data_IF_409619531202
#
_entry.id   IF_409619531202
#
_cell.length_a   1.000
_cell.length_b   1.000
_cell.length_c   1.000
_cell.angle_alpha   90.00
_cell.angle_beta   90.00
_cell.angle_gamma   90.00
#
_symmetry.space_group_name_H-M   'P 1'
#
loop_
_entity.id
_entity.type
_entity.pdbx_description
1 polymer ?
#
# COMPACT_ATOMS: atom_id res chain seq x y z
N UNK A 1 0.48 -1.18 9.82
CA UNK A 1 0.17 -0.64 8.34
C UNK A 1 1.39 -0.46 7.72
N UNK A 2 2.21 -1.22 6.80
CA UNK A 2 3.24 -0.93 5.88
C UNK A 2 2.74 0.80 5.40
N UNK A 3 4.00 1.64 5.56
CA UNK A 3 3.65 2.89 4.94
C UNK A 3 5.58 3.57 3.97
N UNK A 4 4.62 4.13 3.37
CA UNK A 4 6.17 4.84 2.38
C UNK A 4 5.42 6.32 2.35
N UNK A 5 6.62 7.15 3.11
CA UNK A 5 6.54 8.89 3.10
C UNK A 5 6.73 9.00 1.72
N UNK A 6 5.91 10.16 1.52
CA UNK A 6 5.51 11.00 0.12
C UNK A 6 7.66 11.44 -0.10
N UNK A 7 7.96 11.48 -1.08
CA UNK A 7 9.35 11.94 -1.59
C UNK A 7 8.70 12.88 -2.65
N UNK A 8 8.07 13.06 -3.41
CA UNK A 8 7.50 14.20 -4.25
C UNK A 8 6.64 15.52 -3.28
N UNK A 9 6.08 16.56 -3.97
CA UNK A 9 5.57 17.91 -3.22
C UNK A 9 4.09 17.08 -3.54
N UNK A 10 3.63 16.81 -2.63
CA UNK A 10 1.91 16.47 -3.05
C UNK A 10 1.05 17.73 -2.94
N UNK A 11 -0.42 17.62 -3.49
CA UNK A 11 -1.38 19.15 -3.87
C UNK A 11 -2.74 18.37 -3.61
N UNK A 12 -3.59 19.29 -2.88
CA UNK A 12 -5.00 19.09 -2.61
C UNK A 12 -5.49 19.78 -4.06
N UNK A 13 -6.10 18.79 -4.96
CA UNK A 13 -7.30 19.07 -5.87
C UNK A 13 -8.45 18.38 -5.81
N UNK A 14 -9.59 18.95 -5.96
CA UNK A 14 -11.17 18.73 -5.97
C UNK A 14 -11.42 18.07 -7.02
N UNK A 15 -11.15 18.37 -8.17
CA UNK A 15 -11.44 18.39 -9.53
C UNK A 15 -10.12 17.54 -10.14
N UNK A 16 -8.84 17.88 -10.10
CA UNK A 16 -8.09 17.06 -10.81
C UNK A 16 -7.42 18.31 -11.81
N UNK A 17 -7.97 18.75 -11.61
CA UNK A 17 -7.20 20.21 -12.70
C UNK A 17 -6.21 21.51 -12.49
N UNK A 18 -6.67 21.91 -11.24
CA UNK A 18 -6.40 23.05 -10.32
C UNK A 18 -5.88 22.18 -9.31
N UNK A 19 -4.97 22.97 -8.61
CA UNK A 19 -4.69 23.44 -7.04
C UNK A 19 -5.63 24.00 -5.91
N UNK A 20 -6.18 22.90 -5.05
CA UNK A 20 -7.31 23.55 -4.09
C UNK A 20 -6.10 24.07 -2.60
N UNK A 21 -5.21 23.26 -2.23
CA UNK A 21 -4.28 23.55 -0.93
C UNK A 21 -2.77 22.85 -1.03
N UNK A 22 -2.12 23.10 -0.60
CA UNK A 22 -0.86 22.49 0.00
C UNK A 22 -1.00 21.55 0.64
N UNK A 23 -0.23 20.03 0.83
CA UNK A 23 0.35 19.41 2.06
C UNK A 23 1.24 19.50 2.64
N UNK A 24 0.86 19.07 3.49
CA UNK A 24 2.48 19.18 4.72
C UNK A 24 3.31 17.42 4.20
N UNK A 25 3.93 17.41 2.73
CA UNK A 25 4.42 15.98 2.83
C UNK A 25 4.49 15.43 4.06
N UNK A 26 5.23 15.91 4.97
CA UNK A 26 5.79 15.11 5.97
C UNK A 26 5.10 14.18 7.07
N UNK A 27 3.71 14.59 6.99
CA UNK A 27 2.29 14.29 7.67
C UNK A 27 1.95 13.19 6.36
N UNK A 28 2.34 13.28 5.25
CA UNK A 28 1.84 12.18 4.03
C UNK A 28 2.23 11.07 3.75
N UNK A 29 1.37 9.95 4.11
CA UNK A 29 2.56 8.52 3.82
C UNK A 29 0.88 7.59 2.94
N UNK A 30 1.59 6.96 2.06
CA UNK A 30 0.96 5.91 1.15
C UNK A 30 0.90 4.57 1.38
N UNK A 31 -0.05 3.74 1.59
CA UNK A 31 -0.26 2.72 3.07
C UNK A 31 0.05 1.67 1.65
N UNK A 32 0.19 0.55 2.62
CA UNK A 32 0.66 -0.52 1.38
C UNK A 32 0.03 -2.04 2.34
N UNK A 33 -0.02 -2.73 1.42
CA UNK A 33 -0.42 -4.43 2.25
C UNK A 33 0.78 -5.34 2.71
N UNK A 34 0.36 -5.96 3.14
CA UNK A 34 -0.60 -6.43 4.24
C UNK A 34 -0.56 -5.75 5.30
N UNK A 35 -2.19 -5.56 5.30
CA UNK A 35 -2.61 -4.44 7.22
C UNK A 35 -3.14 -6.02 7.66
N UNK A 36 -2.85 -5.98 8.94
CA UNK A 36 -2.93 -6.63 10.09
C UNK A 36 -4.22 -6.18 11.24
N UNK A 37 -5.17 -6.74 11.47
CA UNK A 37 -6.56 -5.92 12.84
C UNK A 37 -6.56 -6.96 13.71
N UNK A 38 -7.04 -6.59 14.36
CA UNK A 38 -7.68 -7.44 15.54
C UNK A 38 -8.99 -7.97 15.19
N UNK A 39 -9.19 -9.08 14.70
CA UNK A 39 -10.57 -9.70 13.90
C UNK A 39 -11.69 -9.23 14.35
N UNK A 40 -11.91 -8.77 16.00
CA UNK A 40 -13.69 -8.85 16.59
C UNK A 40 -13.13 -7.65 16.55
N UNK A 41 -12.71 -6.79 16.43
CA UNK A 41 -12.60 -4.99 16.60
C UNK A 41 -12.62 -4.45 14.98
N UNK A 42 -12.15 -5.32 14.31
CA UNK A 42 -12.06 -4.88 12.71
C UNK A 42 -13.36 -5.45 12.27
N UNK A 43 -13.98 -6.43 12.87
CA UNK A 43 -15.41 -6.65 12.45
C UNK A 43 -16.34 -6.14 12.19
N UNK A 44 -16.81 -5.16 14.27
CA UNK A 44 -17.04 -4.79 14.27
C UNK A 44 -17.54 -3.49 13.81
N UNK A 45 -15.96 -2.86 13.56
CA UNK A 45 -15.68 -1.41 12.57
C UNK A 45 -16.35 -1.24 11.48
N UNK A 46 -16.56 -2.57 10.69
CA UNK A 46 -17.07 -2.82 9.30
C UNK A 46 -18.43 -3.13 9.30
N UNK A 47 -19.62 -3.36 10.79
CA UNK A 47 -20.09 -3.48 10.29
C UNK A 47 -21.16 -1.92 10.97
N UNK A 48 -20.58 -1.02 10.97
CA UNK A 48 -21.03 -0.26 11.64
C UNK A 48 -21.27 1.08 10.23
N UNK A 49 -20.31 0.50 9.28
CA UNK A 49 -20.21 1.06 7.63
C UNK A 49 -21.76 -0.10 7.10
N UNK A 50 -22.84 0.63 7.27
CA UNK A 50 -23.61 0.10 6.80
C UNK A 50 -23.53 0.77 5.09
N UNK A 51 -24.70 0.21 4.27
CA UNK A 51 -23.96 -0.59 3.05
C UNK A 51 -23.35 0.42 2.05
N UNK A 52 -24.09 1.21 2.09
CA UNK A 52 -23.53 2.63 1.03
C UNK A 52 -22.56 3.32 1.52
N UNK A 53 -21.89 3.28 3.00
CA UNK A 53 -20.28 3.90 3.66
C UNK A 53 -19.45 2.80 3.24
N UNK A 54 -19.84 1.92 2.92
CA UNK A 54 -18.79 0.46 2.94
C UNK A 54 -18.72 0.84 1.54
N UNK A 55 -19.33 1.14 0.36
CA UNK A 55 -18.85 1.55 -1.02
C UNK A 55 -18.78 2.39 -1.36
N UNK A 56 -17.70 3.11 -0.47
CA UNK A 56 -17.02 4.67 -0.49
C UNK A 56 -15.97 4.61 0.19
N UNK A 57 -15.72 3.42 0.71
CA UNK A 57 -14.24 2.46 1.53
C UNK A 57 -13.21 2.59 0.20
N UNK A 58 -12.07 3.77 0.67
CA UNK A 58 -10.79 3.23 -0.20
C UNK A 58 -9.90 2.47 -0.24
N UNK A 59 -10.10 2.52 1.29
CA UNK A 59 -8.81 1.33 1.51
C UNK A 59 -9.26 0.44 2.70
N UNK A 60 -8.82 -0.61 3.23
CA UNK A 60 -9.15 -1.42 4.02
C UNK A 60 -8.70 -1.08 5.11
N UNK A 61 -7.48 -0.14 5.83
CA UNK A 61 -7.71 0.57 6.85
C UNK A 61 -8.70 1.79 7.44
N UNK A 62 -9.62 2.12 6.18
CA UNK A 62 -10.49 3.18 6.87
C UNK A 62 -11.52 3.40 7.51
N UNK A 63 -12.41 1.78 7.58
CA UNK A 63 -13.34 1.50 8.47
C UNK A 63 -12.39 1.42 10.22
N UNK A 64 -11.03 0.63 10.07
CA UNK A 64 -10.73 0.93 11.66
C UNK A 64 -10.28 2.35 12.15
N UNK A 65 -9.40 3.14 10.99
CA UNK A 65 -9.19 4.42 11.37
C UNK A 65 -10.93 5.13 12.19
N UNK A 66 -11.84 5.09 11.03
CA UNK A 66 -12.87 5.77 11.53
C UNK A 66 -13.98 5.19 12.52
N UNK A 67 -13.44 3.90 12.92
CA UNK A 67 -13.80 3.27 14.14
C UNK A 67 -13.15 3.87 15.37
N UNK A 68 -11.98 4.38 15.21
CA UNK A 68 -11.38 5.10 16.32
C UNK A 68 -9.95 4.41 16.57
N UNK A 69 -9.77 3.19 16.00
CA UNK A 69 -8.64 2.22 16.10
C UNK A 69 -7.10 2.52 16.41
N UNK A 70 -6.44 2.42 16.99
CA UNK A 70 -4.61 2.99 16.95
C UNK A 70 -4.19 1.94 16.42
N UNK A 71 -4.11 2.55 14.78
CA UNK A 71 -3.26 2.13 13.41
C UNK A 71 -1.75 2.40 13.61
N UNK A 72 -1.07 1.50 13.87
CA UNK A 72 0.35 1.76 13.96
C UNK A 72 1.26 1.85 12.73
N UNK A 73 2.09 3.11 12.53
CA UNK A 73 2.47 2.54 11.50
C UNK A 73 3.72 1.87 11.23
N UNK A 74 4.48 0.82 10.44
CA UNK A 74 5.72 0.44 10.31
C UNK A 74 6.76 1.10 8.23
N UNK A 75 7.85 0.71 8.39
CA UNK A 75 8.54 0.81 6.82
C UNK A 75 7.70 -0.08 6.36
N UNK A 76 7.30 0.83 5.05
CA UNK A 76 7.48 0.01 4.05
C UNK A 76 8.20 -0.31 2.98
N UNK A 77 8.10 -0.92 1.56
CA UNK A 77 8.88 -1.39 0.77
C UNK A 77 8.79 -0.62 -0.45
N UNK A 78 9.41 -0.06 -1.29
CA UNK A 78 9.43 0.61 -2.73
C UNK A 78 9.27 -0.32 -3.64
N UNK A 79 9.53 -2.02 -3.33
CA UNK A 79 9.71 -3.29 -4.14
C UNK A 79 7.57 -3.78 -3.95
N UNK A 80 7.17 -3.06 -2.74
CA UNK A 80 5.78 -3.69 -2.67
C UNK A 80 4.85 -2.39 -3.16
N UNK A 81 4.72 -2.24 -4.41
CA UNK A 81 3.74 -2.03 -5.05
C UNK A 81 2.63 -2.44 -5.63
N UNK A 82 2.04 -2.02 -5.64
CA UNK A 82 0.89 -2.22 -6.38
C UNK A 82 0.20 -2.57 -7.93
N UNK A 83 0.56 -3.20 -8.60
CA UNK A 83 0.26 -3.27 -10.24
C UNK A 83 -1.21 -2.82 -10.56
N UNK A 84 -1.33 -1.58 -11.37
CA UNK A 84 -2.15 -0.96 -11.19
C UNK A 84 -2.10 -0.04 -13.25
N UNK A 85 -1.00 -0.07 -13.54
CA UNK A 85 -0.44 0.19 -14.96
C UNK A 85 0.23 -0.88 -15.71
N UNK A 86 0.23 -0.80 -16.82
CA UNK A 86 1.63 -1.58 -17.93
C UNK A 86 2.50 -1.07 -17.12
N UNK A 87 2.93 0.10 -16.81
CA UNK A 87 4.77 -0.13 -16.39
C UNK A 87 4.48 -0.99 -15.38
N UNK A 88 3.51 -0.35 -14.38
CA UNK A 88 3.58 -1.19 -13.38
C UNK A 88 3.98 -3.31 -13.51
N UNK A 89 3.24 -2.98 -14.52
CA UNK A 89 3.31 -5.23 -14.85
C UNK A 89 4.50 -4.92 -15.33
N UNK A 90 5.16 -4.61 -16.40
CA UNK A 90 6.73 -4.49 -16.90
C UNK A 90 7.30 -4.68 -16.19
N UNK A 91 7.92 -3.64 -14.74
CA UNK A 91 8.42 -3.38 -13.55
C UNK A 91 8.30 -4.80 -12.55
N UNK A 92 6.86 -5.30 -12.57
CA UNK A 92 6.84 -6.70 -11.55
C UNK A 92 7.36 -7.77 -12.49
N UNK A 93 7.16 -7.81 -13.96
CA UNK A 93 7.94 -8.91 -14.64
C UNK A 93 9.56 -9.18 -14.81
N UNK A 94 9.97 -7.99 -14.76
CA UNK A 94 11.92 -7.45 -14.61
C UNK A 94 11.61 -8.10 -13.19
N UNK A 95 11.56 -7.99 -12.25
CA UNK A 95 11.53 -8.31 -10.85
C UNK A 95 11.65 -9.76 -10.30
N UNK A 96 10.51 -10.30 -11.48
CA UNK A 96 10.29 -12.10 -11.23
C UNK A 96 11.21 -12.76 -11.97
N UNK A 97 11.55 -12.13 -12.96
CA UNK A 97 12.68 -12.76 -13.81
C UNK A 97 14.24 -12.71 -13.59
N UNK A 98 14.42 -11.80 -12.61
CA UNK A 98 15.67 -11.29 -12.10
C UNK A 98 15.67 -12.52 -10.62
N UNK A 99 14.76 -12.64 -9.84
CA UNK A 99 14.79 -13.52 -8.94
C UNK A 99 14.74 -14.81 -9.71
N UNK A 100 14.21 -15.22 -10.71
CA UNK A 100 14.50 -16.80 -11.65
C UNK A 100 16.01 -16.82 -11.47
N UNK A 101 16.40 -16.25 -12.36
CA UNK A 101 17.38 -15.81 -12.84
C UNK A 101 18.99 -16.32 -11.71
N UNK A 102 18.63 -15.16 -10.42
CA UNK A 102 19.21 -15.09 -9.20
C UNK A 102 19.38 -16.88 -8.26
N UNK A 103 17.74 -16.95 -8.87
CA UNK A 103 17.79 -18.84 -8.02
C UNK A 103 18.43 -19.68 -8.79
N UNK A 104 18.40 -19.55 -9.97
CA UNK A 104 18.82 -20.71 -11.45
C UNK A 104 20.87 -20.95 -10.94
N UNK A 105 21.12 -19.16 -11.09
CA UNK A 105 22.90 -19.36 -10.47
C UNK A 105 23.00 -19.89 -9.28
N UNK A 106 22.35 -19.40 -8.37
CA UNK A 106 22.76 -20.08 -6.75
C UNK A 106 22.85 -21.45 -7.00
N UNK A 107 21.70 -22.13 -7.69
CA UNK A 107 21.79 -23.79 -7.26
C UNK A 107 22.78 -24.37 -8.20
N UNK A 108 23.16 -23.55 -9.13
CA UNK A 108 24.33 -24.24 -9.99
C UNK A 108 25.73 -24.32 -9.25
N UNK A 109 25.65 -23.45 -8.56
CA UNK A 109 26.76 -22.76 -7.83
C UNK A 109 26.97 -23.76 -6.54
N UNK A 110 25.49 -24.44 -5.72
CA UNK A 110 25.95 -24.91 -4.63
C UNK A 110 26.10 -26.56 -5.18
N UNK A 111 25.80 -27.08 -6.57
CA UNK A 111 25.85 -28.28 -6.56
C UNK A 111 27.13 -28.40 -7.51
N UNK A 112 28.10 -27.04 -7.46
CA UNK A 112 29.71 -27.03 -8.15
C UNK A 112 30.60 -27.17 -7.13
N UNK A 113 30.42 -27.50 -5.64
CA UNK A 113 31.12 -27.59 -4.29
C UNK A 113 31.00 -29.12 -3.87
#
# INVERSE_FOLDING_TARGET
MPVLAMKDTVYRSENGTRVDGLLERKQIYAGQAPELFVLEKYYLANQVLMPEQLMKVSGSAEPAVLAGMDIVMIPGDEDNFKVTTDADMRRFLKQVKSLFEDMYSAAVDSQAR
#
